data_IF_274138883867
#
_entry.id   IF_274138883867
#
_cell.length_a   1.000
_cell.length_b   1.000
_cell.length_c   1.000
_cell.angle_alpha   90.00
_cell.angle_beta   90.00
_cell.angle_gamma   90.00
#
_symmetry.space_group_name_H-M   'P 1'
#
loop_
_entity.id
_entity.type
_entity.pdbx_description
1 polymer ?
#
# COMPACT_ATOMS: atom_id res chain seq x y z
N UNK A 1 13.70 10.97 7.87
CA UNK A 1 12.82 10.72 8.15
C UNK A 1 12.04 9.12 7.42
N UNK A 2 11.79 8.18 7.30
CA UNK A 2 11.29 7.36 6.57
C UNK A 2 9.92 7.35 6.64
N UNK A 3 9.15 8.15 6.64
CA UNK A 3 7.56 8.87 5.98
C UNK A 3 7.33 7.72 5.20
N UNK A 4 8.14 7.43 3.92
CA UNK A 4 7.75 6.76 2.89
C UNK A 4 6.77 5.50 2.87
N UNK A 5 7.74 4.96 3.83
CA UNK A 5 7.62 3.60 3.98
C UNK A 5 6.54 3.04 5.08
N UNK A 6 5.72 3.98 5.82
CA UNK A 6 4.98 3.27 6.95
C UNK A 6 3.63 3.36 6.27
N UNK A 7 3.22 4.37 5.44
CA UNK A 7 1.96 4.44 5.01
C UNK A 7 1.32 2.85 4.39
N UNK A 8 2.34 2.46 3.28
CA UNK A 8 1.97 1.36 2.15
C UNK A 8 2.48 0.17 3.38
N UNK A 9 3.28 0.43 4.03
CA UNK A 9 3.69 -0.80 4.94
C UNK A 9 2.19 -1.08 6.19
N UNK A 10 1.70 -0.12 6.18
CA UNK A 10 0.73 -0.09 7.16
C UNK A 10 -0.80 -0.42 6.36
N UNK A 11 -0.96 -0.30 4.77
CA UNK A 11 -1.75 -0.68 4.34
C UNK A 11 -1.82 -2.03 4.06
N UNK A 12 -0.39 -2.50 3.88
CA UNK A 12 -0.50 -3.83 3.60
C UNK A 12 -0.20 -4.79 4.62
N UNK A 13 0.20 -4.29 5.85
CA UNK A 13 -0.40 -4.76 6.84
C UNK A 13 -2.06 -5.34 7.14
N UNK A 14 -2.86 -4.07 6.66
CA UNK A 14 -4.21 -4.53 7.39
C UNK A 14 -4.47 -5.23 6.16
N UNK A 15 -4.50 -5.08 4.75
CA UNK A 15 -4.53 -6.15 3.78
C UNK A 15 -4.61 -7.70 4.38
N UNK A 16 -3.30 -7.67 4.40
CA UNK A 16 -3.01 -8.97 5.29
C UNK A 16 -3.72 -9.57 6.21
N UNK A 17 -4.24 -8.77 7.20
CA UNK A 17 -5.32 -9.49 8.21
C UNK A 17 -6.61 -9.27 7.54
N UNK A 18 -6.96 -8.65 6.94
CA UNK A 18 -8.27 -8.97 5.79
C UNK A 18 -8.29 -9.88 5.34
N UNK A 19 -6.52 -10.62 4.59
CA UNK A 19 -7.25 -11.77 4.09
C UNK A 19 -7.49 -13.33 4.97
N UNK A 20 -6.80 -13.36 6.31
CA UNK A 20 -7.06 -13.99 7.40
C UNK A 20 -8.42 -14.58 8.21
N UNK A 21 -9.22 -12.53 7.76
CA UNK A 21 -10.58 -12.83 7.85
C UNK A 21 -11.17 -13.36 6.78
N UNK A 22 -11.07 -13.86 5.65
CA UNK A 22 -11.69 -14.18 4.37
C UNK A 22 -11.18 -15.67 4.23
N UNK A 23 -12.44 -16.53 4.99
CA UNK A 23 -12.43 -18.05 5.58
C UNK A 23 -13.78 -19.20 4.60
N UNK A 24 -14.22 -18.14 3.69
CA UNK A 24 -15.25 -19.36 3.54
C UNK A 24 -14.69 -19.22 1.69
N UNK A 25 -15.50 -20.42 1.38
CA UNK A 25 -15.20 -20.88 -0.41
C UNK A 25 -15.87 -19.67 -1.10
N UNK A 26 -16.57 -19.11 -0.64
CA UNK A 26 -17.06 -17.72 -1.97
C UNK A 26 -16.35 -16.61 -1.61
N UNK A 27 -15.54 -16.25 -0.50
CA UNK A 27 -14.72 -15.12 -0.59
C UNK A 27 -13.61 -15.62 -1.45
N UNK A 28 -13.14 -16.73 -1.88
CA UNK A 28 -11.96 -16.94 -2.26
C UNK A 28 -11.48 -16.31 -3.37
N UNK A 29 -12.64 -15.78 -4.56
CA UNK A 29 -12.41 -14.66 -5.80
C UNK A 29 -11.65 -13.56 -5.17
N UNK A 30 -12.58 -12.75 -3.77
CA UNK A 30 -12.18 -11.19 -3.48
C UNK A 30 -10.59 -11.74 -2.55
N UNK A 31 -10.86 -12.55 -1.97
CA UNK A 31 -9.17 -13.14 -1.55
C UNK A 31 -7.73 -12.77 -2.46
N UNK A 32 -8.14 -14.10 -3.55
CA UNK A 32 -7.39 -13.90 -4.46
C UNK A 32 -7.31 -11.81 -5.35
N UNK A 33 -8.19 -11.32 -5.24
CA UNK A 33 -7.93 -9.95 -6.01
C UNK A 33 -7.38 -8.93 -5.22
N UNK A 34 -7.37 -9.33 -3.53
CA UNK A 34 -6.56 -8.77 -2.59
C UNK A 34 -5.44 -8.70 -2.60
N UNK A 35 -4.92 -10.22 -2.97
CA UNK A 35 -3.53 -10.58 -2.86
C UNK A 35 -2.93 -9.99 -4.36
N UNK A 36 -3.37 -9.95 -5.38
CA UNK A 36 -3.22 -9.17 -6.78
C UNK A 36 -3.00 -7.47 -6.08
N UNK A 37 -3.81 -7.10 -5.47
CA UNK A 37 -3.27 -5.73 -5.16
C UNK A 37 -2.35 -5.51 -4.13
N UNK A 38 -1.75 -6.22 -2.92
CA UNK A 38 -0.81 -6.32 -2.37
C UNK A 38 0.30 -6.59 -2.86
N UNK A 39 0.34 -7.25 -4.29
CA UNK A 39 1.84 -7.69 -4.83
C UNK A 39 2.04 -6.53 -5.52
N UNK A 40 1.21 -5.92 -6.38
CA UNK A 40 1.29 -4.80 -6.90
C UNK A 40 1.47 -3.48 -6.07
N UNK A 41 1.63 -3.43 -4.64
CA UNK A 41 2.07 -2.51 -3.96
C UNK A 41 3.43 -3.05 -3.49
N UNK A 42 3.57 -4.44 -3.14
CA UNK A 42 4.87 -4.43 -3.20
C UNK A 42 5.96 -4.53 -4.29
N UNK A 43 5.38 -3.94 -5.33
CA UNK A 43 6.47 -4.01 -6.23
C UNK A 43 7.20 -3.07 -6.84
N UNK A 44 8.47 -3.27 -7.31
CA UNK A 44 9.32 -2.34 -7.13
C UNK A 44 9.15 -1.01 -8.04
N UNK A 45 8.56 -1.14 -9.16
CA UNK A 45 7.97 -0.41 -10.03
C UNK A 45 7.05 0.65 -9.42
N UNK A 46 6.17 0.24 -8.44
CA UNK A 46 4.94 0.86 -7.83
C UNK A 46 5.67 1.46 -6.18
N UNK A 47 6.42 0.54 -5.54
CA UNK A 47 7.28 1.68 -4.94
C UNK A 47 7.83 2.82 -5.45
N UNK A 48 8.89 2.47 -6.70
CA UNK A 48 9.72 3.87 -7.17
C UNK A 48 8.58 5.09 -7.75
N UNK A 49 7.48 4.66 -7.88
CA UNK A 49 6.23 5.11 -8.74
C UNK A 49 5.55 6.35 -7.26
N UNK A 50 5.15 5.43 -6.14
CA UNK A 50 5.03 6.29 -4.96
C UNK A 50 5.95 7.04 -4.26
N UNK A 51 7.31 6.64 -4.41
CA UNK A 51 8.44 7.69 -4.11
C UNK A 51 8.53 9.06 -4.82
N UNK A 52 8.15 9.11 -6.33
CA UNK A 52 8.18 10.28 -7.09
C UNK A 52 7.30 11.18 -6.36
N UNK A 53 5.86 10.81 -5.80
CA UNK A 53 4.74 11.31 -6.06
C UNK A 53 5.01 12.02 -4.13
N UNK A 54 5.49 11.94 -3.36
CA UNK A 54 6.02 12.24 -1.66
C UNK A 54 6.70 13.49 -1.74
N UNK A 55 7.96 14.11 -2.39
CA UNK A 55 8.66 14.71 -2.44
C UNK A 55 8.12 15.90 -2.72
N UNK A 56 6.93 16.12 -3.75
CA UNK A 56 6.42 17.10 -3.91
C UNK A 56 5.92 17.70 -2.88
N UNK A 57 5.07 16.93 -2.31
CA UNK A 57 3.71 16.64 -1.23
C UNK A 57 4.00 17.16 0.15
N UNK A 58 5.88 17.05 0.56
CA UNK A 58 6.86 17.39 1.43
C UNK A 58 7.40 19.16 0.93
N UNK A 59 7.44 19.20 -0.40
CA UNK A 59 7.86 20.66 -0.24
C UNK A 59 6.79 21.51 -0.85
N UNK A 60 5.27 21.16 -1.09
CA UNK A 60 4.22 22.05 -0.51
C UNK A 60 4.17 22.20 0.67
N UNK A 61 3.94 21.08 1.06
CA UNK A 61 4.04 21.10 2.98
C UNK A 61 4.69 22.27 3.34
N UNK A 62 6.10 21.89 3.12
CA UNK A 62 7.26 23.03 3.54
C UNK A 62 7.08 25.04 2.72
N UNK A 63 6.32 24.61 1.64
CA UNK A 63 6.71 26.19 0.67
C UNK A 63 5.10 26.81 1.39
N UNK A 64 4.28 25.90 2.34
CA UNK A 64 3.28 26.46 2.65
C UNK A 64 3.18 26.55 4.24
N UNK A 65 4.36 26.76 4.70
CA UNK A 65 4.78 26.97 5.92
C UNK A 65 5.90 28.40 6.28
#
# INVERSE_FOLDING_TARGET
>A
LPLKHWYTDRALSLLEEYCKKLRKPEEQQLKNAVKKVMDIFKSNLFQALLGMMWPLYVYVLHLCR
#
